data_IF_426306423222
#
_entry.id   IF_426306423222
#
_cell.length_a   1.000
_cell.length_b   1.000
_cell.length_c   1.000
_cell.angle_alpha   90.00
_cell.angle_beta   90.00
_cell.angle_gamma   90.00
#
_symmetry.space_group_name_H-M   'P 1'
#
loop_
_entity.id
_entity.type
_entity.pdbx_description
1 polymer ?
#
# COMPACT_ATOMS: atom_id res chain seq x y z
N UNK A 1 -25.45 14.48 -7.41
CA UNK A 1 -24.48 14.82 -5.69
C UNK A 1 -24.20 13.63 -5.32
N UNK A 2 -25.16 12.36 -5.08
CA UNK A 2 -25.09 11.11 -4.82
C UNK A 2 -23.78 10.28 -5.78
N UNK A 3 -23.65 11.09 -6.88
CA UNK A 3 -22.10 9.88 -7.65
C UNK A 3 -21.29 10.72 -6.94
N UNK A 4 -20.57 12.07 -6.75
CA UNK A 4 -19.54 12.60 -6.06
C UNK A 4 -19.50 12.26 -4.58
N UNK A 5 -20.59 11.40 -3.78
CA UNK A 5 -20.17 11.51 -2.06
C UNK A 5 -19.92 10.19 -2.26
N UNK A 6 -20.11 8.95 -3.03
CA UNK A 6 -19.72 7.70 -3.58
C UNK A 6 -18.70 7.71 -4.03
N UNK A 7 -17.74 8.66 -5.19
CA UNK A 7 -16.80 8.76 -5.47
C UNK A 7 -15.93 9.06 -4.15
N UNK A 8 -16.03 10.35 -3.68
CA UNK A 8 -15.15 10.42 -2.19
C UNK A 8 -15.13 9.42 -1.44
N UNK A 9 -15.74 8.75 -0.74
CA UNK A 9 -15.96 7.43 0.09
C UNK A 9 -15.06 6.47 -0.40
N UNK A 10 -14.92 6.07 -1.89
CA UNK A 10 -14.44 5.14 -2.08
C UNK A 10 -12.49 5.62 -2.49
N UNK A 11 -12.25 6.77 -3.15
CA UNK A 11 -10.96 7.93 -2.58
C UNK A 11 -10.73 7.80 -1.23
N UNK A 12 -11.42 8.36 -0.37
CA UNK A 12 -11.14 8.33 1.37
C UNK A 12 -11.20 7.52 2.26
N UNK A 13 -11.95 6.04 1.26
CA UNK A 13 -11.54 4.50 2.19
C UNK A 13 -10.01 4.07 1.68
N UNK A 14 -10.31 4.32 0.82
CA UNK A 14 -8.30 3.42 0.36
C UNK A 14 -7.49 4.73 0.95
N UNK A 15 -7.48 5.55 0.99
CA UNK A 15 -6.43 6.39 1.91
C UNK A 15 -6.51 6.12 3.48
N UNK A 16 -7.66 5.84 3.93
CA UNK A 16 -7.65 5.73 5.50
C UNK A 16 -6.92 4.05 5.62
N UNK A 17 -7.32 3.07 4.64
CA UNK A 17 -7.40 1.81 4.60
C UNK A 17 -5.80 1.60 4.55
N UNK A 18 -5.03 2.23 3.06
CA UNK A 18 -3.57 1.94 3.16
C UNK A 18 -3.05 2.89 4.29
N UNK A 19 -3.21 4.35 4.87
CA UNK A 19 -2.89 5.06 5.68
C UNK A 19 -2.46 3.64 6.84
N UNK A 20 -3.67 3.06 7.88
CA UNK A 20 -3.47 1.99 8.52
C UNK A 20 -2.86 0.92 8.55
N UNK A 21 -2.66 0.66 6.61
CA UNK A 21 -1.89 -0.51 6.73
C UNK A 21 -0.27 -0.01 6.75
N UNK A 22 -0.13 0.79 6.13
CA UNK A 22 1.01 1.53 6.45
C UNK A 22 1.77 2.10 8.22
N UNK A 23 1.11 2.20 9.23
CA UNK A 23 1.39 2.64 10.22
C UNK A 23 1.33 1.23 10.70
N UNK A 24 0.91 0.02 10.70
CA UNK A 24 0.63 -1.30 10.63
C UNK A 24 2.15 -1.92 10.40
N UNK A 25 2.21 -2.23 9.30
CA UNK A 25 3.73 -2.16 8.22
C UNK A 25 4.86 -1.63 9.19
N UNK A 26 5.12 -0.07 9.49
CA UNK A 26 6.09 0.41 9.93
C UNK A 26 6.10 0.02 11.02
N UNK A 27 5.20 -0.73 11.84
CA UNK A 27 5.35 -0.56 12.89
C UNK A 27 5.92 -2.19 13.25
N UNK A 28 5.85 -2.71 12.42
CA UNK A 28 6.86 -4.30 12.61
C UNK A 28 8.04 -3.92 11.60
N UNK A 29 8.55 -3.74 10.95
CA UNK A 29 9.64 -2.76 10.58
C UNK A 29 10.60 -2.00 10.84
N UNK A 30 9.89 -0.75 11.35
CA UNK A 30 10.85 0.14 12.65
C UNK A 30 11.57 -0.83 13.37
N UNK A 31 11.05 -1.78 14.02
CA UNK A 31 11.63 -3.03 14.85
C UNK A 31 12.24 -4.04 14.42
N UNK A 32 12.25 -4.14 13.29
CA UNK A 32 13.01 -4.93 12.77
C UNK A 32 14.83 -4.08 12.38
N UNK A 33 14.49 -2.90 11.38
CA UNK A 33 15.69 -1.92 11.79
C UNK A 33 15.47 -0.69 11.51
N UNK A 34 15.76 0.15 12.77
CA UNK A 34 15.68 1.40 13.22
C UNK A 34 15.82 2.30 12.12
N UNK A 35 17.30 2.19 11.74
CA UNK A 35 18.12 2.62 10.57
C UNK A 35 17.66 2.93 9.04
N UNK A 36 16.57 1.77 8.93
CA UNK A 36 15.84 2.21 7.96
C UNK A 36 15.25 2.99 7.63
N UNK A 37 14.54 3.60 9.07
CA UNK A 37 13.90 5.16 9.38
C UNK A 37 14.51 6.32 9.17
N UNK A 38 15.74 6.59 10.39
CA UNK A 38 16.59 7.21 10.45
C UNK A 38 17.91 7.34 10.01
N UNK A 39 18.38 6.88 8.88
CA UNK A 39 19.48 6.58 8.61
C UNK A 39 18.77 7.00 6.59
N UNK A 40 17.97 6.06 5.86
CA UNK A 40 17.42 5.76 4.43
C UNK A 40 16.95 7.08 4.32
N UNK A 41 15.71 7.27 5.30
CA UNK A 41 14.70 8.39 5.27
C UNK A 41 15.54 9.87 4.98
N UNK A 42 14.84 10.54 4.78
CA UNK A 42 15.26 11.74 5.34
C UNK A 42 14.78 12.37 6.81
N UNK A 43 15.12 13.17 7.86
CA UNK A 43 15.15 13.48 8.89
C UNK A 43 14.35 14.28 9.08
N UNK A 44 12.82 14.03 9.27
CA UNK A 44 11.42 14.81 8.98
C UNK A 44 11.19 14.96 10.22
N UNK A 45 11.14 13.88 11.24
CA UNK A 45 10.83 13.76 12.38
C UNK A 45 12.53 14.23 13.77
N UNK A 46 12.03 14.50 14.38
CA UNK A 46 12.96 14.93 15.19
C UNK A 46 12.52 14.01 16.37
N UNK A 47 13.01 12.66 16.31
CA UNK A 47 12.74 11.28 16.82
C UNK A 47 13.17 9.95 16.74
N UNK A 48 14.11 9.16 17.74
CA UNK A 48 14.18 8.02 17.26
C UNK A 48 13.79 6.54 17.81
N UNK A 49 12.21 7.01 18.56
CA UNK A 49 11.36 6.55 18.89
C UNK A 49 10.45 5.15 17.74
N UNK A 50 10.37 4.03 17.45
CA UNK A 50 9.87 3.34 16.08
C UNK A 50 8.79 3.10 16.02
N UNK A 51 8.04 3.49 17.27
CA UNK A 51 7.06 4.01 17.29
C UNK A 51 5.87 5.14 16.69
N UNK A 52 6.63 6.21 16.95
CA UNK A 52 6.49 7.80 16.62
C UNK A 52 6.70 7.51 14.99
N UNK A 53 7.92 6.98 14.83
CA UNK A 53 8.42 6.88 12.97
C UNK A 53 7.18 6.11 12.59
N UNK A 54 6.60 5.28 13.06
CA UNK A 54 6.18 4.04 11.82
C UNK A 54 4.81 4.93 12.43
N UNK A 55 4.33 5.50 13.01
CA UNK A 55 2.94 6.39 12.84
C UNK A 55 3.39 7.82 11.98
N UNK A 56 3.83 8.38 11.83
CA UNK A 56 4.75 9.52 11.09
C UNK A 56 4.63 8.89 9.40
N UNK A 57 5.63 8.13 9.55
CA UNK A 57 5.95 7.76 7.89
C UNK A 57 4.64 6.82 7.20
N UNK A 58 4.60 5.83 8.85
CA UNK A 58 2.60 4.93 8.04
C UNK A 58 1.96 6.15 7.17
N UNK A 59 1.63 7.26 7.89
CA UNK A 59 0.94 8.41 7.44
C UNK A 59 1.46 9.20 5.92
N UNK A 60 2.47 9.67 5.91
CA UNK A 60 3.61 10.27 5.10
C UNK A 60 3.59 9.49 3.67
N UNK A 61 4.00 8.37 4.08
CA UNK A 61 4.36 7.37 2.71
C UNK A 61 3.37 6.52 2.00
N UNK A 62 2.64 6.73 2.72
CA UNK A 62 0.98 6.41 2.17
C UNK A 62 -0.27 6.56 1.77
N UNK A 63 -0.16 7.98 2.12
CA UNK A 63 -1.61 8.52 1.95
C UNK A 63 -2.24 9.14 0.22
N UNK A 64 -0.48 9.15 -0.20
CA UNK A 64 -0.70 9.57 -1.70
C UNK A 64 -1.19 8.61 -2.54
N UNK A 65 -0.58 7.09 -2.10
CA UNK A 65 -0.69 5.64 -3.09
C UNK A 65 -1.78 5.59 -2.94
N UNK A 66 -2.85 5.13 -1.64
CA UNK A 66 -4.28 5.27 -1.23
C UNK A 66 -4.93 6.40 -2.47
N UNK A 67 -4.51 7.33 -2.71
CA UNK A 67 -5.34 8.77 -3.35
C UNK A 67 -5.43 7.65 -4.68
N UNK A 68 -3.95 7.46 -5.45
CA UNK A 68 -3.84 7.19 -6.67
C UNK A 68 -4.22 6.11 -7.14
N UNK A 69 -4.82 5.01 -6.28
CA UNK A 69 -5.25 3.81 -6.79
C UNK A 69 -6.64 3.84 -6.23
N UNK A 70 -7.00 4.66 -4.96
CA UNK A 70 -8.74 5.01 -4.62
C UNK A 70 -9.72 6.02 -6.17
N UNK A 71 -8.68 6.40 -6.57
CA UNK A 71 -8.74 7.73 -7.76
C UNK A 71 -9.38 6.73 -9.08
N UNK A 72 -8.22 5.30 -9.77
CA UNK A 72 -8.69 4.56 -10.48
C UNK A 72 -9.63 3.79 -9.82
N UNK A 73 -9.74 3.38 -8.71
CA UNK A 73 -11.02 2.35 -8.62
C UNK A 73 -11.90 3.24 -8.25
N UNK A 74 -12.61 4.42 -8.20
CA UNK A 74 -13.66 5.33 -7.84
C UNK A 74 -13.89 5.55 -9.61
N UNK A 75 -12.80 5.79 -10.37
CA UNK A 75 -13.44 5.89 -12.04
C UNK A 75 -14.01 4.42 -12.49
N UNK A 76 -13.33 3.71 -12.25
CA UNK A 76 -13.47 2.19 -12.97
C UNK A 76 -14.75 1.85 -11.85
N UNK A 77 -15.29 1.97 -10.67
CA UNK A 77 -16.39 2.05 -10.21
C UNK A 77 -17.65 2.96 -10.80
N UNK A 78 -17.65 3.73 -11.17
CA UNK A 78 -18.71 5.29 -10.88
C UNK A 78 -18.86 6.04 -12.60
N UNK A 79 -17.99 5.58 -13.46
CA UNK A 79 -17.75 6.75 -14.78
C UNK A 79 -18.24 5.32 -16.01
N UNK A 80 -18.87 5.87 -17.01
CA UNK A 80 -18.91 5.42 -17.69
C UNK A 80 -20.00 4.68 -17.58
N UNK A 81 -20.59 3.91 -17.43
CA UNK A 81 -21.68 2.67 -17.29
C UNK A 81 -22.51 2.99 -16.59
N UNK A 82 -23.99 2.39 -16.62
CA UNK A 82 -25.08 2.94 -15.83
C UNK A 82 -25.24 2.13 -14.31
N UNK A 83 -24.71 0.41 -14.44
CA UNK A 83 -24.21 0.01 -13.80
C UNK A 83 -23.26 0.61 -12.71
N UNK A 84 -23.03 0.88 -11.25
CA UNK A 84 -22.36 1.80 -10.65
C UNK A 84 -22.06 0.75 -9.31
N UNK A 85 -20.62 0.99 -8.60
CA UNK A 85 -20.02 0.18 -7.31
C UNK A 85 -20.28 1.28 -6.36
N UNK A 86 -20.93 0.51 -4.99
CA UNK A 86 -20.86 1.94 -4.13
C UNK A 86 -19.38 1.68 -3.06
N UNK A 87 -18.79 2.21 -2.72
CA UNK A 87 -17.88 2.05 -1.69
C UNK A 87 -17.80 0.56 -0.77
N UNK A 88 -19.25 0.34 -0.22
CA UNK A 88 -19.16 -1.01 0.27
C UNK A 88 -19.04 -2.08 -0.15
N UNK A 89 -19.67 -2.38 -1.73
CA UNK A 89 -19.39 -3.29 -2.40
C UNK A 89 -17.72 -3.87 -2.68
N UNK A 90 -16.83 -2.43 -2.78
CA UNK A 90 -15.41 -2.64 -3.09
C UNK A 90 -14.80 -2.93 -2.02
N UNK A 91 -15.17 -3.05 -0.15
CA UNK A 91 -14.37 -2.86 0.71
C UNK A 91 -13.97 -4.37 0.50
N UNK A 92 -14.30 -5.09 0.28
CA UNK A 92 -13.50 -6.75 0.22
C UNK A 92 -12.91 -7.01 -0.51
N UNK A 93 -12.71 -6.23 -1.75
CA UNK A 93 -11.44 -6.24 -2.68
C UNK A 93 -10.44 -5.81 -2.33
N UNK A 94 -10.57 -4.53 -1.61
CA UNK A 94 -9.68 -3.21 -1.05
C UNK A 94 -8.85 -4.24 0.16
N UNK A 95 -10.05 -4.88 1.17
CA UNK A 95 -9.32 -5.60 2.34
C UNK A 95 -8.37 -6.81 1.77
N UNK A 96 -8.79 -7.19 0.57
CA UNK A 96 -7.73 -8.56 -0.04
C UNK A 96 -6.80 -8.39 -0.73
N UNK A 97 -6.62 -7.30 -1.10
CA UNK A 97 -5.61 -6.31 -1.50
C UNK A 97 -4.54 -6.01 -0.42
N UNK A 98 -5.06 -5.70 0.59
CA UNK A 98 -3.88 -5.27 1.71
C UNK A 98 -3.53 -6.33 2.35
N UNK A 99 -3.96 -7.86 1.85
CA UNK A 99 -3.99 -9.15 2.70
C UNK A 99 -2.97 -9.46 1.64
N UNK A 100 -3.52 -9.30 0.51
CA UNK A 100 -1.95 -9.87 -0.58
C UNK A 100 -0.72 -8.79 0.01
N UNK A 101 -0.85 -7.41 -0.51
CA UNK A 101 0.49 -7.00 0.03
C UNK A 101 0.93 -7.36 1.39
N UNK A 102 0.65 -7.89 2.42
CA UNK A 102 0.87 -8.18 3.56
C UNK A 102 1.75 -9.23 3.52
N UNK A 103 1.57 -10.55 2.78
CA UNK A 103 1.59 -11.79 2.17
C UNK A 103 2.87 -11.33 1.71
N UNK A 104 3.23 -10.53 0.71
CA UNK A 104 4.43 -9.84 -0.12
C UNK A 104 5.15 -9.27 0.69
N UNK A 105 4.79 -7.97 1.50
CA UNK A 105 5.87 -8.16 2.36
C UNK A 105 6.88 -8.93 3.48
N UNK A 106 5.80 -9.86 4.30
CA UNK A 106 6.44 -10.69 4.55
C UNK A 106 7.34 -11.83 3.64
N UNK A 107 6.86 -12.29 2.69
CA UNK A 107 7.82 -13.53 1.87
C UNK A 107 8.86 -12.36 1.66
N UNK A 108 8.91 -11.54 0.78
CA UNK A 108 9.79 -10.72 0.09
C UNK A 108 10.74 -9.84 1.09
N UNK A 109 10.40 -9.94 2.52
CA UNK A 109 11.11 -9.15 3.60
C UNK A 109 12.00 -10.53 4.21
N UNK A 110 11.97 -11.90 3.95
CA UNK A 110 12.47 -12.68 4.79
C UNK A 110 13.51 -13.12 3.43
N UNK A 111 12.87 -12.73 2.22
CA UNK A 111 13.74 -13.30 0.79
C UNK A 111 14.86 -12.29 1.43
N UNK A 112 14.97 -10.67 1.19
CA UNK A 112 15.49 -9.99 1.34
C UNK A 112 16.49 -10.00 2.56
N UNK A 113 16.42 -10.69 3.74
CA UNK A 113 16.91 -10.81 5.07
C UNK A 113 18.11 -11.69 4.37
N UNK A 114 17.62 -13.03 3.63
CA UNK A 114 18.64 -14.32 3.26
C UNK A 114 19.08 -14.01 1.99
N UNK A 115 18.74 -13.35 1.28
CA UNK A 115 19.50 -13.57 -0.09
C UNK A 115 19.87 -12.15 -0.35
N UNK A 116 19.23 -11.06 -0.14
CA UNK A 116 19.29 -9.75 -0.57
C UNK A 116 20.54 -9.31 -0.67
N UNK A 117 21.08 -8.17 -1.54
CA UNK A 117 22.79 -7.68 -1.44
C UNK A 117 22.29 -6.78 -1.75
N UNK A 118 23.16 -6.07 -0.74
CA UNK A 118 23.24 -4.59 -0.05
C UNK A 118 23.89 -3.95 -1.14
N UNK A 119 23.18 -2.81 -2.03
CA UNK A 119 23.37 -1.96 -2.82
C UNK A 119 24.86 -1.05 -2.50
N UNK A 120 26.13 -1.24 -3.25
CA UNK A 120 27.42 -0.59 -2.96
C UNK A 120 27.40 0.95 -2.08
N UNK A 121 26.27 1.62 -3.21
CA UNK A 121 26.19 3.18 -2.89
C UNK A 121 25.38 2.95 -0.74
N UNK A 122 25.04 2.00 -0.60
CA UNK A 122 24.67 1.67 0.68
C UNK A 122 25.53 1.54 1.77
N UNK A 123 26.46 0.61 1.26
CA UNK A 123 27.22 -0.21 2.04
C UNK A 123 27.96 0.45 3.61
N UNK A 124 28.56 1.65 3.12
CA UNK A 124 29.46 2.68 4.18
C UNK A 124 28.20 3.06 4.68
N UNK A 125 26.82 3.19 4.62
CA UNK A 125 25.86 3.72 5.16
C UNK A 125 25.44 3.37 7.27
N UNK A 126 25.81 2.03 6.92
CA UNK A 126 25.16 1.02 7.83
C UNK A 126 26.37 0.26 8.24
N UNK A 127 26.74 -0.44 9.41
CA UNK A 127 27.17 -1.36 10.10
C UNK A 127 27.23 -2.55 8.95
N UNK A 128 27.71 -3.62 9.32
CA UNK A 128 27.73 -4.83 8.10
C UNK A 128 26.48 -5.67 9.31
N UNK A 129 26.38 -5.47 10.51
CA UNK A 129 25.74 -6.16 11.41
C UNK A 129 24.08 -6.09 10.89
N UNK A 130 24.25 -4.48 10.74
CA UNK A 130 22.29 -4.14 10.16
C UNK A 130 22.26 -4.82 8.25
N UNK A 131 23.35 -4.94 7.68
CA UNK A 131 22.76 -5.29 6.41
C UNK A 131 21.83 -5.93 6.35
N UNK A 132 21.70 -7.38 6.92
CA UNK A 132 20.58 -8.48 6.62
C UNK A 132 18.92 -7.48 6.92
N UNK A 133 18.90 -7.18 8.36
CA UNK A 133 17.92 -6.30 8.02
C UNK A 133 17.17 -5.13 7.69
N UNK A 134 18.37 -4.59 7.11
CA UNK A 134 17.71 -3.12 6.46
C UNK A 134 17.58 -4.13 4.94
N UNK A 135 17.97 -4.84 4.42
CA UNK A 135 17.33 -5.48 3.23
C UNK A 135 16.11 -5.81 3.39
N UNK A 136 15.88 -6.94 4.66
CA UNK A 136 14.20 -7.29 4.95
C UNK A 136 13.34 -6.15 4.95
N UNK A 137 13.80 -4.94 5.70
CA UNK A 137 12.78 -3.90 5.51
C UNK A 137 12.90 -3.64 4.03
N UNK A 138 13.49 -3.04 3.10
CA UNK A 138 14.03 -2.24 1.81
C UNK A 138 13.11 -3.49 1.25
N UNK A 139 12.96 -4.52 1.03
CA UNK A 139 12.34 -5.76 0.36
C UNK A 139 11.07 -5.66 0.92
N UNK A 140 10.63 -5.49 1.80
CA UNK A 140 9.12 -6.12 2.50
C UNK A 140 8.70 -4.52 2.26
N UNK A 141 9.43 -3.29 2.02
CA UNK A 141 8.20 -2.10 1.36
C UNK A 141 8.30 -2.27 -0.28
N UNK A 142 9.19 -2.40 -0.62
CA UNK A 142 9.02 -2.53 -2.40
C UNK A 142 8.62 -3.48 -2.88
N UNK A 143 7.56 -4.44 -2.00
CA UNK A 143 7.18 -5.73 -2.01
C UNK A 143 5.87 -5.15 -1.82
N UNK A 144 5.36 -4.62 -0.72
CA UNK A 144 3.93 -3.95 -0.62
C UNK A 144 3.54 -3.06 -1.31
N UNK A 145 4.82 -1.69 -1.86
CA UNK A 145 4.71 -1.11 -3.01
C UNK A 145 4.26 -1.74 -4.54
N UNK A 146 4.98 -2.47 -4.54
CA UNK A 146 4.81 -3.35 -6.33
C UNK A 146 3.30 -3.63 -6.46
N UNK A 147 3.19 -4.62 -5.12
CA UNK A 147 1.58 -5.48 -4.72
C UNK A 147 0.62 -4.62 -4.66
N UNK A 148 0.81 -3.35 -4.23
CA UNK A 148 -0.38 -2.48 -3.94
C UNK A 148 -0.35 -2.08 -5.38
N UNK A 149 -0.01 -1.81 -6.17
CA UNK A 149 0.17 -0.79 -7.40
C UNK A 149 -0.28 -1.79 -7.99
N UNK A 150 0.10 -2.97 -8.70
CA UNK A 150 -0.48 -3.91 -9.79
C UNK A 150 -1.95 -4.53 -9.40
N UNK A 151 -1.79 -5.03 -7.80
CA UNK A 151 -2.75 -5.58 -7.38
C UNK A 151 -4.22 -4.13 -7.00
N UNK A 152 -3.95 -3.47 -7.46
CA UNK A 152 -4.93 -1.77 -7.58
C UNK A 152 -5.58 -1.65 -8.96
N UNK A 153 -4.39 -2.19 -9.95
CA UNK A 153 -4.59 -2.22 -11.23
C UNK A 153 -5.85 -3.57 -11.86
N UNK A 154 -5.43 -4.54 -10.96
CA UNK A 154 -5.84 -5.76 -11.47
C UNK A 154 -7.40 -5.54 -10.81
N UNK A 155 -7.23 -4.84 -9.39
CA UNK A 155 -8.86 -4.65 -8.87
C UNK A 155 -9.66 -3.83 -9.44
N UNK A 156 -9.31 -2.60 -10.68
CA UNK A 156 -10.08 -1.82 -11.67
C UNK A 156 -10.90 -2.63 -12.54
N UNK A 157 -9.38 -3.61 -13.25
CA UNK A 157 -10.09 -4.45 -14.15
C UNK A 157 -11.15 -5.54 -14.12
N UNK A 158 -11.52 -5.91 -12.43
CA UNK A 158 -11.99 -6.70 -12.20
C UNK A 158 -13.56 -5.88 -11.92
N UNK A 159 -13.15 -4.87 -11.38
CA UNK A 159 -14.80 -3.77 -11.07
C UNK A 159 -14.99 -3.41 -12.45
N UNK A 160 -14.47 -3.22 -13.57
CA UNK A 160 -14.70 -2.61 -14.81
C UNK A 160 -15.69 -4.13 -15.62
N UNK A 161 -14.88 -5.36 -15.51
CA UNK A 161 -15.65 -6.57 -16.12
C UNK A 161 -17.01 -6.81 -15.30
N UNK A 162 -16.65 -6.95 -13.84
CA UNK A 162 -17.98 -6.68 -12.86
C UNK A 162 -19.24 -6.05 -13.73
N UNK A 163 -19.16 -4.66 -14.10
CA UNK A 163 -19.78 -3.89 -14.25
C UNK A 163 -20.23 -4.51 -15.75
N UNK A 164 -19.62 -4.22 -16.79
CA UNK A 164 -19.70 -4.53 -18.23
C UNK A 164 -20.93 -5.69 -18.12
N UNK A 165 -20.75 -6.71 -16.90
CA UNK A 165 -21.51 -7.79 -16.80
C UNK A 165 -22.91 -7.60 -16.59
N UNK A 166 -23.08 -6.46 -15.14
CA UNK A 166 -23.95 -6.14 -14.88
C UNK A 166 -24.78 -5.38 -15.79
N UNK A 167 -24.48 -4.56 -16.42
CA UNK A 167 -25.34 -3.88 -17.48
C UNK A 167 -25.85 -4.64 -18.61
N UNK A 168 -25.02 -5.78 -19.52
CA UNK A 168 -25.97 -6.84 -20.13
C UNK A 168 -26.79 -7.53 -19.26
N UNK A 169 -26.91 -7.63 -17.87
CA UNK A 169 -27.63 -8.31 -17.41
C UNK A 169 -29.16 -7.48 -17.25
N UNK A 170 -29.02 -5.99 -17.35
CA UNK A 170 -29.91 -5.45 -16.95
C UNK A 170 -30.84 -5.12 -18.23
N UNK A 171 -29.70 -5.47 -19.43
CA UNK A 171 -30.57 -5.24 -20.67
C UNK A 171 -31.17 -6.22 -21.37
N UNK A 172 -31.21 -7.65 -21.03
CA UNK A 172 -31.59 -8.65 -21.42
C UNK A 172 -33.22 -9.55 -20.57
#
# INVERSE_FOLDING_TARGET
MLCIVEFAKIVLGCVFAVIIYGIIHDQITARICLEYFTVFHPPVFATQSPTLLAFGWGVIATWWAGAIVGSFLAISARFGLKAQLSARELTPLVLCLLGVMAFCAVLFGVIGYFKGIMPVELNDLLPVAKHKRFLADWWAHNASYGSGFLGGLIICVIVCVKRIRMAAQEAA
#
